data_IF_486229904990
#
_entry.id   IF_486229904990
#
_cell.length_a   1.000
_cell.length_b   1.000
_cell.length_c   1.000
_cell.angle_alpha   90.00
_cell.angle_beta   90.00
_cell.angle_gamma   90.00
#
_symmetry.space_group_name_H-M   'P 1'
#
loop_
_entity.id
_entity.type
_entity.pdbx_description
1 polymer ?
#
# COMPACT_ATOMS: atom_id res chain seq x y z
N UNK A 1 -20.33 -8.07 10.00
CA UNK A 1 -19.29 -7.17 9.73
C UNK A 1 -17.90 -7.23 10.89
N UNK A 2 -17.98 -7.05 12.56
CA UNK A 2 -16.74 -7.03 12.91
C UNK A 2 -15.61 -7.71 12.57
N UNK A 3 -15.56 -9.33 12.32
CA UNK A 3 -14.68 -10.25 11.12
C UNK A 3 -14.63 -9.47 10.24
N UNK A 4 -15.04 -8.96 9.65
CA UNK A 4 -14.50 -8.58 7.75
C UNK A 4 -13.94 -7.21 8.34
N UNK A 5 -13.96 -6.08 9.05
CA UNK A 5 -13.29 -5.04 9.09
C UNK A 5 -12.47 -5.63 9.93
N UNK A 6 -12.10 -6.36 10.92
CA UNK A 6 -10.85 -6.82 11.70
C UNK A 6 -9.52 -7.46 10.60
N UNK A 7 -9.94 -8.25 9.33
CA UNK A 7 -9.30 -8.71 8.25
C UNK A 7 -8.94 -7.69 7.90
N UNK A 8 -9.87 -6.52 7.30
CA UNK A 8 -9.57 -5.82 6.19
C UNK A 8 -8.27 -5.23 6.49
N UNK A 9 -8.82 -4.48 8.41
CA UNK A 9 -7.50 -3.36 8.54
C UNK A 9 -6.27 -4.60 8.37
N UNK A 10 -6.17 -6.05 9.33
CA UNK A 10 -4.92 -6.19 9.15
C UNK A 10 -3.91 -6.27 7.77
N UNK A 11 -5.03 -6.52 6.77
CA UNK A 11 -4.48 -6.55 5.15
C UNK A 11 -4.01 -5.24 5.03
N UNK A 12 -4.38 -4.16 5.13
CA UNK A 12 -3.97 -2.83 5.37
C UNK A 12 -2.80 -2.41 6.18
N UNK A 13 -3.18 -3.19 7.05
CA UNK A 13 -1.90 -3.12 7.87
C UNK A 13 -0.43 -3.16 7.35
N UNK A 14 -0.40 -4.94 6.99
CA UNK A 14 0.47 -5.67 6.35
C UNK A 14 1.50 -5.04 5.12
N UNK A 15 -0.03 -4.38 4.00
CA UNK A 15 0.46 -3.90 3.10
C UNK A 15 0.97 -2.23 3.14
N UNK A 16 0.55 -1.84 4.24
CA UNK A 16 1.47 -0.70 4.28
C UNK A 16 2.39 -0.49 4.88
N UNK A 17 2.95 -1.35 5.91
CA UNK A 17 3.92 -2.07 6.29
C UNK A 17 5.11 -2.52 5.31
N UNK A 18 4.37 -3.21 3.79
CA UNK A 18 5.16 -4.05 3.16
C UNK A 18 5.84 -2.44 2.27
N UNK A 19 4.76 -1.23 1.86
CA UNK A 19 5.23 -0.21 1.16
C UNK A 19 6.20 0.63 1.86
N UNK A 20 6.15 1.07 3.47
CA UNK A 20 6.97 1.59 4.32
C UNK A 20 8.42 0.47 4.08
N UNK A 21 8.22 -0.70 3.83
CA UNK A 21 9.41 -1.76 4.12
C UNK A 21 10.26 -1.21 2.69
N UNK A 22 9.61 -1.95 1.55
CA UNK A 22 10.10 -1.18 0.28
C UNK A 22 10.70 0.01 0.55
N UNK A 23 10.16 1.16 0.61
CA UNK A 23 10.31 2.35 0.65
C UNK A 23 11.70 2.80 1.01
N UNK A 24 12.35 1.87 2.37
CA UNK A 24 13.48 1.96 3.28
C UNK A 24 14.56 1.33 2.28
N UNK A 25 13.95 -0.43 1.86
CA UNK A 25 15.08 -0.66 1.37
C UNK A 25 15.34 0.03 -0.39
N UNK A 26 15.01 0.73 -0.72
CA UNK A 26 15.40 1.44 -1.59
C UNK A 26 16.45 2.23 -1.66
N UNK A 27 16.62 2.64 -0.53
CA UNK A 27 18.25 3.38 0.26
C UNK A 27 19.31 2.74 0.25
N UNK A 28 18.87 1.36 0.22
CA UNK A 28 20.18 0.76 0.60
C UNK A 28 20.38 -0.40 -0.72
N UNK A 29 20.76 0.17 -1.40
CA UNK A 29 20.83 -1.02 -3.34
C UNK A 29 20.80 -2.48 -2.83
N UNK A 30 21.92 -2.81 -2.15
CA UNK A 30 22.30 -4.05 -1.75
C UNK A 30 20.99 -4.75 -1.18
N UNK A 31 20.30 -4.16 -0.39
CA UNK A 31 18.80 -4.71 0.13
C UNK A 31 17.72 -4.90 -0.73
N UNK A 32 17.49 -3.65 -1.51
CA UNK A 32 17.11 -3.93 -2.26
C UNK A 32 16.93 -4.77 -3.26
N UNK A 33 18.47 -5.50 -3.69
CA UNK A 33 18.11 -6.59 -5.04
C UNK A 33 18.48 -8.39 -3.79
N UNK A 34 18.26 -7.65 -2.73
CA UNK A 34 18.25 -9.03 -2.12
C UNK A 34 16.94 -10.20 -2.01
N UNK A 35 16.92 -11.57 -2.01
CA UNK A 35 15.07 -11.56 -1.88
C UNK A 35 14.09 -11.63 -1.72
N UNK A 36 14.58 -10.71 -0.17
CA UNK A 36 13.26 -9.78 0.81
C UNK A 36 13.06 -8.84 -0.30
N UNK A 37 13.79 -7.81 -0.61
CA UNK A 37 13.88 -6.87 -1.50
C UNK A 37 12.73 -7.11 -3.00
N UNK A 38 13.44 -8.19 -3.63
CA UNK A 38 12.69 -8.28 -4.95
C UNK A 38 10.85 -9.25 -4.53
N UNK A 39 10.95 -9.63 -3.65
CA UNK A 39 9.80 -10.03 -2.93
C UNK A 39 8.90 -9.14 -2.62
N UNK A 40 9.47 -8.03 -2.05
CA UNK A 40 8.20 -6.99 -1.61
C UNK A 40 8.60 -5.89 -2.28
N UNK A 41 9.36 -5.98 -3.59
CA UNK A 41 8.86 -5.62 -4.96
C UNK A 41 7.81 -5.73 -5.27
N UNK A 42 7.84 -7.27 -5.71
CA UNK A 42 6.79 -7.82 -6.67
C UNK A 42 5.50 -7.53 -6.54
N UNK A 43 5.09 -7.31 -5.09
CA UNK A 43 3.73 -7.54 -4.25
C UNK A 43 3.74 -5.64 -4.79
N UNK A 44 4.63 -4.48 -4.02
CA UNK A 44 4.30 -3.50 -3.82
C UNK A 44 4.47 -2.34 -5.28
N UNK A 45 5.09 -3.22 -6.45
CA UNK A 45 5.54 -2.19 -7.13
C UNK A 45 3.92 -1.83 -8.30
N UNK A 46 3.20 -3.11 -9.15
CA UNK A 46 2.21 -2.68 -9.32
C UNK A 46 1.05 -1.95 -8.97
N UNK A 47 1.02 -1.81 -7.64
CA UNK A 47 0.18 -0.89 -6.82
C UNK A 47 0.89 0.80 -6.72
N UNK A 48 2.35 0.47 -6.63
CA UNK A 48 3.11 2.19 -6.73
C UNK A 48 3.31 2.59 -8.01
N UNK A 49 3.48 1.39 -9.23
CA UNK A 49 3.52 1.61 -10.87
C UNK A 49 2.81 3.38 -11.28
N UNK A 50 1.41 2.91 -11.20
CA UNK A 50 0.89 4.32 -11.49
C UNK A 50 0.48 5.56 -10.82
N UNK A 51 1.24 5.77 -9.15
CA UNK A 51 1.11 6.87 -8.66
C UNK A 51 2.29 7.53 -8.98
N UNK A 52 3.45 6.63 -9.54
CA UNK A 52 4.95 7.15 -10.19
C UNK A 52 4.57 7.83 -11.18
N UNK A 53 3.37 7.59 -12.15
CA UNK A 53 3.22 8.28 -13.50
C UNK A 53 3.01 9.44 -13.14
N UNK A 54 2.20 9.72 -11.96
CA UNK A 54 1.48 10.75 -11.75
C UNK A 54 2.04 11.63 -10.82
N UNK A 55 2.84 11.26 -10.05
CA UNK A 55 3.85 12.02 -8.98
C UNK A 55 4.79 11.74 -9.33
N UNK A 56 6.17 12.51 -10.44
CA UNK A 56 7.38 12.43 -10.89
C UNK A 56 8.12 12.28 -9.03
N UNK A 57 9.21 11.91 -9.42
CA UNK A 57 10.51 11.63 -8.10
C UNK A 57 10.83 13.08 -8.39
N UNK A 58 11.03 13.40 -7.17
CA UNK A 58 11.60 15.48 -6.97
C UNK A 58 12.97 14.57 -6.92
N UNK A 59 14.00 14.68 -7.23
CA UNK A 59 15.70 14.38 -6.96
C UNK A 59 15.42 12.95 -7.32
N UNK A 60 16.11 12.79 -5.98
CA UNK A 60 15.99 11.13 -5.29
C UNK A 60 15.39 10.75 -4.50
N UNK A 61 14.07 11.51 -4.21
CA UNK A 61 13.08 10.95 -3.05
C UNK A 61 11.95 10.96 -3.71
N UNK A 62 11.47 9.64 -3.79
CA UNK A 62 10.08 9.24 -4.01
C UNK A 62 9.25 9.53 -3.19
N UNK A 63 8.39 10.41 -4.04
CA UNK A 63 6.94 10.80 -3.31
C UNK A 63 5.76 9.90 -3.29
N UNK A 64 5.40 8.90 -4.39
CA UNK A 64 4.36 8.15 -4.88
C UNK A 64 4.00 7.88 -3.81
N UNK A 65 4.77 6.92 -3.22
CA UNK A 65 4.58 5.98 -1.72
C UNK A 65 3.72 6.95 -0.56
N UNK A 66 3.75 8.29 -0.77
CA UNK A 66 3.20 9.01 0.40
C UNK A 66 1.69 8.78 -0.30
N UNK A 67 1.15 9.47 -1.10
CA UNK A 67 0.42 9.31 -1.98
C UNK A 67 -0.50 7.84 -2.21
N UNK A 68 0.45 6.79 -2.37
CA UNK A 68 -0.36 5.85 -2.75
C UNK A 68 -0.94 5.55 -1.21
N UNK A 69 -0.02 5.72 0.08
CA UNK A 69 -0.36 4.97 1.56
C UNK A 69 -1.40 5.85 1.70
N UNK A 70 -2.29 7.44 1.14
CA UNK A 70 -3.26 7.58 1.52
C UNK A 70 -4.35 7.24 0.77
N UNK A 71 -4.23 7.12 -0.47
CA UNK A 71 -5.02 6.27 -1.42
C UNK A 71 -5.90 5.31 -0.67
N UNK A 72 -4.15 3.78 -0.43
CA UNK A 72 -4.87 3.10 0.02
C UNK A 72 -5.64 2.84 1.33
N UNK A 73 -5.62 3.90 2.56
CA UNK A 73 -6.46 4.39 3.56
C UNK A 73 -7.66 4.56 3.26
N UNK A 74 -8.47 5.53 1.85
CA UNK A 74 -9.10 5.78 1.70
C UNK A 74 -9.77 4.81 0.67
N UNK A 75 -9.43 3.92 -0.07
CA UNK A 75 -10.03 2.36 -0.53
C UNK A 75 -10.19 1.81 0.26
N UNK A 76 -9.64 1.55 1.49
CA UNK A 76 -10.14 0.65 2.69
C UNK A 76 -11.52 1.24 3.63
N UNK A 77 -11.14 2.25 3.82
CA UNK A 77 -12.80 2.89 4.25
C UNK A 77 -13.66 2.78 3.33
N UNK A 78 -13.12 3.06 2.17
CA UNK A 78 -14.48 3.23 0.99
C UNK A 78 -15.13 2.11 1.43
N UNK A 79 -14.57 0.78 0.76
CA UNK A 79 -14.76 -0.53 0.85
C UNK A 79 -15.50 -1.07 2.17
N UNK A 80 -14.77 -0.37 3.45
CA UNK A 80 -15.66 -0.80 5.10
C UNK A 80 -16.97 -0.24 4.74
N UNK A 81 -17.18 1.11 4.24
CA UNK A 81 -18.89 1.80 4.10
C UNK A 81 -19.21 1.11 3.55
N UNK A 82 -19.12 0.63 2.13
CA UNK A 82 -20.04 0.13 1.01
C UNK A 82 -20.27 -1.26 1.44
N UNK A 83 -19.78 -1.72 2.72
CA UNK A 83 -19.74 -3.31 3.32
C UNK A 83 -21.15 -3.19 4.22
N UNK A 84 -20.69 -2.12 4.94
CA UNK A 84 -21.57 -1.55 6.17
C UNK A 84 -22.67 -0.77 5.69
N UNK A 85 -22.95 -0.67 4.26
CA UNK A 85 -24.16 -0.04 3.47
C UNK A 85 -25.01 -1.30 3.43
N UNK A 86 -24.69 -2.07 2.48
CA UNK A 86 -25.09 -3.14 1.98
C UNK A 86 -25.39 -4.20 3.39
N UNK A 87 -24.50 -4.06 4.50
CA UNK A 87 -24.87 -5.11 5.48
C UNK A 87 -25.86 -4.69 5.94
N UNK A 88 -26.37 -3.53 6.20
CA UNK A 88 -27.48 -2.49 6.96
C UNK A 88 -28.82 -2.83 5.99
N UNK A 89 -29.06 -3.33 4.44
CA UNK A 89 -30.19 -2.98 3.89
C UNK A 89 -30.87 -4.62 4.33
N UNK A 90 -30.37 -5.68 4.71
CA UNK A 90 -31.01 -6.79 5.11
C UNK A 90 -30.70 -6.81 6.85
#
# INVERSE_FOLDING_TARGET
MVYVHYYLSILMEIYYFMIIGYLVLSWFPNARESFIGGLLGKLVEPYLSPFRKIIPSVGFIDLSPIVALIALRFVVMGIMAVLDFIAGMF
#
